data_IF_208109618643
#
_entry.id   IF_208109618643
#
_cell.length_a   1.000
_cell.length_b   1.000
_cell.length_c   1.000
_cell.angle_alpha   90.00
_cell.angle_beta   90.00
_cell.angle_gamma   90.00
#
_symmetry.space_group_name_H-M   'P 1'
#
loop_
_entity.id
_entity.type
_entity.pdbx_description
1 polymer ?
#
# COMPACT_ATOMS: atom_id res chain seq x y z
N UNK A 1 -1.53 -12.36 -11.31
CA UNK A 1 -1.81 -10.96 -10.78
C UNK A 1 -1.62 -9.89 -12.05
N UNK A 2 -2.46 -9.28 -12.59
CA UNK A 2 -2.77 -8.21 -13.14
C UNK A 2 -3.34 -6.84 -12.90
N UNK A 3 -2.12 -6.02 -12.70
CA UNK A 3 -2.17 -4.72 -11.71
C UNK A 3 -2.25 -3.54 -13.02
N UNK A 4 -2.82 -2.44 -12.38
CA UNK A 4 -2.80 -1.26 -12.86
C UNK A 4 -1.85 -0.01 -12.27
N UNK A 5 -0.97 0.83 -12.72
CA UNK A 5 -0.70 2.00 -11.50
C UNK A 5 -1.48 3.18 -11.46
N UNK A 6 -2.60 2.33 -10.76
CA UNK A 6 -3.90 3.30 -10.60
C UNK A 6 -4.48 3.49 -9.08
N UNK A 7 -4.67 4.12 -7.97
CA UNK A 7 -5.09 3.59 -6.74
C UNK A 7 -5.41 4.94 -6.48
N UNK A 8 -5.36 5.16 -4.84
CA UNK A 8 -6.43 5.59 -4.08
C UNK A 8 -6.15 7.09 -3.75
N UNK A 9 -4.72 7.45 -4.19
CA UNK A 9 -3.68 8.86 -4.22
C UNK A 9 -4.25 9.12 -5.73
N UNK A 10 -4.53 8.89 -6.66
CA UNK A 10 -4.51 9.51 -8.18
C UNK A 10 -5.89 9.89 -8.30
N UNK A 11 -6.23 11.07 -7.80
CA UNK A 11 -7.67 11.56 -7.45
C UNK A 11 -7.42 13.19 -8.87
N UNK A 12 -6.12 13.31 -9.16
CA UNK A 12 -5.89 14.56 -9.85
C UNK A 12 -4.79 13.76 -11.18
N UNK A 13 -5.55 13.96 -12.12
CA UNK A 13 -4.15 13.59 -13.87
C UNK A 13 -4.64 14.31 -14.38
N UNK A 14 -3.46 14.54 -15.33
CA UNK A 14 -4.07 15.04 -17.13
C UNK A 14 -4.25 14.08 -17.95
N UNK A 15 -6.03 14.50 -18.76
CA UNK A 15 -6.12 13.18 -19.98
C UNK A 15 -6.46 14.54 -20.98
N UNK A 16 -5.91 14.32 -22.14
CA UNK A 16 -6.14 14.99 -23.18
C UNK A 16 -6.12 16.25 -23.55
N UNK A 17 -4.96 16.65 -22.84
CA UNK A 17 -4.37 17.96 -22.36
C UNK A 17 -4.27 18.76 -21.06
N UNK A 18 -5.61 18.30 -20.62
CA UNK A 18 -6.58 18.98 -19.17
C UNK A 18 -6.34 17.95 -17.89
N UNK A 19 -6.25 18.63 -17.08
CA UNK A 19 -6.27 17.99 -15.76
C UNK A 19 -7.74 17.90 -15.51
N UNK A 20 -8.18 16.42 -14.88
CA UNK A 20 -9.26 16.14 -14.16
C UNK A 20 -8.64 15.60 -12.74
N UNK A 21 -10.12 16.43 -11.88
CA UNK A 21 -9.88 15.77 -10.42
C UNK A 21 -11.63 14.84 -10.86
N UNK A 22 -10.85 13.91 -9.71
CA UNK A 22 -12.19 12.70 -9.43
C UNK A 22 -12.53 12.43 -8.35
N UNK A 23 -13.75 11.77 -7.75
CA UNK A 23 -14.60 11.63 -6.37
C UNK A 23 -13.21 10.68 -5.58
N UNK A 24 -12.81 11.00 -4.51
CA UNK A 24 -12.21 10.17 -3.23
C UNK A 24 -12.82 8.59 -3.47
N UNK A 25 -12.29 7.48 -3.33
CA UNK A 25 -12.73 6.37 -4.03
C UNK A 25 -13.27 5.61 -4.61
N UNK A 26 -12.60 6.79 -6.01
CA UNK A 26 -13.27 5.90 -7.21
C UNK A 26 -12.07 5.17 -8.06
N UNK A 27 -10.75 4.40 -7.27
CA UNK A 27 -10.04 3.58 -8.08
C UNK A 27 -10.75 1.98 -7.31
N UNK A 28 -11.19 2.13 -6.22
CA UNK A 28 -11.58 0.83 -5.40
C UNK A 28 -12.76 0.77 -5.62
N UNK A 29 -13.99 2.10 -6.08
CA UNK A 29 -15.49 1.54 -6.69
C UNK A 29 -14.92 0.74 -8.23
N UNK A 30 -14.01 1.73 -8.72
CA UNK A 30 -13.83 0.68 -10.19
C UNK A 30 -13.03 -0.69 -9.73
N UNK A 31 -12.55 -1.09 -8.94
CA UNK A 31 -11.87 -2.07 -8.79
C UNK A 31 -13.33 -2.87 -8.60
N UNK A 32 -14.04 -2.78 -7.77
CA UNK A 32 -15.32 -3.44 -7.44
C UNK A 32 -16.20 -3.66 -8.85
N UNK A 33 -16.49 -2.80 -9.36
CA UNK A 33 -17.05 -3.00 -10.92
C UNK A 33 -16.53 -3.73 -11.44
N UNK A 34 -15.32 -3.52 -12.07
CA UNK A 34 -14.40 -4.47 -13.38
C UNK A 34 -14.99 -5.90 -12.95
N UNK A 35 -15.32 -6.68 -11.59
CA UNK A 35 -15.77 -8.17 -11.98
C UNK A 35 -17.21 -8.19 -12.36
N UNK A 36 -18.22 -7.01 -12.64
CA UNK A 36 -19.20 -7.56 -13.67
C UNK A 36 -19.19 -6.94 -14.57
N UNK A 37 -19.36 -7.69 -15.89
CA UNK A 37 -19.45 -8.00 -17.20
C UNK A 37 -20.81 -8.09 -17.90
N UNK A 38 -20.76 -8.06 -19.17
CA UNK A 38 -21.90 -8.14 -20.04
C UNK A 38 -22.87 -9.43 -19.46
N UNK A 39 -22.03 -10.32 -19.23
CA UNK A 39 -22.29 -12.01 -19.95
C UNK A 39 -22.81 -12.45 -17.70
N UNK A 40 -22.26 -11.82 -16.67
CA UNK A 40 -22.75 -11.72 -15.09
C UNK A 40 -21.62 -11.55 -14.86
N UNK A 41 -20.77 -12.60 -13.92
CA UNK A 41 -19.57 -11.91 -13.24
C UNK A 41 -18.63 -12.56 -13.31
N UNK A 42 -17.51 -12.42 -13.29
CA UNK A 42 -15.70 -13.02 -13.56
C UNK A 42 -15.19 -13.63 -12.44
N UNK A 43 -15.95 -13.64 -11.13
CA UNK A 43 -15.09 -13.85 -10.09
C UNK A 43 -15.84 -15.25 -10.20
N UNK A 44 -17.47 -15.26 -10.24
CA UNK A 44 -17.50 -16.63 -10.27
C UNK A 44 -17.61 -17.22 -11.17
N UNK A 45 -17.66 -16.91 -12.66
CA UNK A 45 -16.53 -17.63 -13.62
C UNK A 45 -15.22 -18.66 -13.67
N UNK A 46 -14.65 -17.34 -12.81
CA UNK A 46 -13.25 -18.28 -12.59
C UNK A 46 -13.16 -19.41 -11.25
N UNK A 47 -14.41 -19.07 -10.59
CA UNK A 47 -14.42 -20.22 -9.18
C UNK A 47 -15.03 -21.17 -9.62
N UNK A 48 -15.51 -21.31 -11.22
CA UNK A 48 -16.05 -22.62 -11.74
C UNK A 48 -14.58 -23.48 -12.46
N UNK A 49 -13.83 -22.78 -12.78
CA UNK A 49 -12.33 -23.35 -13.59
C UNK A 49 -11.39 -23.71 -12.12
N UNK A 50 -11.91 -23.63 -11.18
CA UNK A 50 -11.05 -24.12 -9.70
C UNK A 50 -10.32 -22.96 -9.14
N UNK A 51 -10.21 -21.66 -9.76
CA UNK A 51 -9.47 -20.52 -9.27
C UNK A 51 -10.22 -19.91 -7.97
N UNK A 52 -9.19 -18.95 -7.02
CA UNK A 52 -9.43 -18.42 -6.15
C UNK A 52 -9.38 -16.83 -6.75
N UNK A 53 -10.11 -15.90 -7.38
CA UNK A 53 -10.17 -14.70 -7.59
C UNK A 53 -10.02 -13.92 -6.75
N UNK A 54 -9.24 -12.39 -6.65
CA UNK A 54 -9.14 -11.55 -5.59
C UNK A 54 -8.77 -10.62 -6.18
N UNK A 55 -9.37 -9.80 -5.36
CA UNK A 55 -8.48 -7.70 -6.07
C UNK A 55 -8.29 -6.82 -4.84
N UNK A 56 -7.06 -6.23 -4.80
CA UNK A 56 -7.21 -4.99 -4.18
C UNK A 56 -7.01 -3.51 -4.54
N UNK A 57 -7.24 -2.64 -3.67
CA UNK A 57 -6.65 -1.14 -3.85
C UNK A 57 -5.79 -0.99 -3.24
N UNK A 58 -4.40 -0.26 -3.47
CA UNK A 58 -3.82 0.48 -2.66
C UNK A 58 -4.02 2.12 -2.73
N UNK A 59 -3.21 2.59 -2.21
CA UNK A 59 -2.45 4.13 -2.13
C UNK A 59 -2.26 4.17 -3.85
N UNK A 60 -1.56 3.25 -4.31
CA UNK A 60 -0.35 3.68 -5.73
C UNK A 60 -1.31 2.54 -6.83
N UNK A 61 -1.84 1.52 -6.38
CA UNK A 61 -2.05 0.80 -7.38
C UNK A 61 -3.69 0.12 -6.87
N UNK A 62 -3.64 -0.62 -8.13
CA UNK A 62 -5.17 -1.95 -8.47
C UNK A 62 -4.34 -2.96 -8.80
N UNK A 63 -5.22 -4.08 -8.20
CA UNK A 63 -4.57 -5.42 -8.81
C UNK A 63 -5.73 -6.31 -8.76
N UNK A 64 -5.85 -7.16 -9.77
CA UNK A 64 -6.99 -8.56 -9.70
C UNK A 64 -5.91 -9.34 -10.07
N UNK A 65 -6.56 -10.71 -9.34
CA UNK A 65 -5.31 -12.13 -9.23
C UNK A 65 -6.32 -13.19 -8.73
N UNK A 66 -5.61 -14.18 -8.97
CA UNK A 66 -6.26 -15.78 -8.82
C UNK A 66 -5.27 -16.49 -8.53
N UNK A 67 -5.00 -17.59 -7.66
CA UNK A 67 -4.72 -18.49 -7.19
C UNK A 67 -5.17 -19.73 -8.04
N UNK A 68 -4.58 -20.51 -8.38
CA UNK A 68 -5.02 -21.81 -8.94
C UNK A 68 -4.26 -23.05 -8.91
N UNK A 69 -4.65 -24.69 -9.07
CA UNK A 69 -3.63 -25.11 -9.28
C UNK A 69 -4.02 -26.21 -10.85
N UNK A 70 -5.05 -25.79 -10.83
CA UNK A 70 -5.25 -26.18 -12.82
C UNK A 70 -6.39 -25.26 -13.41
N UNK A 71 -6.37 -25.62 -14.78
CA UNK A 71 -6.84 -24.65 -15.78
C UNK A 71 -6.34 -23.17 -16.26
N UNK A 72 -4.98 -22.85 -15.16
CA UNK A 72 -4.39 -21.83 -15.66
C UNK A 72 -4.40 -20.81 -16.52
N UNK A 73 -4.42 -21.62 -18.35
CA UNK A 73 -4.84 -20.25 -18.96
C UNK A 73 -6.00 -20.23 -19.35
N UNK A 74 -7.22 -20.71 -19.31
CA UNK A 74 -8.71 -20.50 -19.00
C UNK A 74 -8.73 -18.85 -17.57
N UNK A 75 -8.31 -19.22 -16.87
CA UNK A 75 -8.30 -18.12 -15.90
C UNK A 75 -7.43 -17.00 -16.37
N UNK A 76 -6.41 -17.40 -16.62
CA UNK A 76 -5.75 -16.20 -17.27
C UNK A 76 -5.97 -15.56 -18.53
N UNK A 77 -6.35 -16.02 -19.38
CA UNK A 77 -7.60 -15.77 -20.55
C UNK A 77 -8.69 -14.57 -20.22
N UNK A 78 -9.47 -15.31 -18.89
CA UNK A 78 -10.60 -14.65 -18.19
C UNK A 78 -9.89 -13.28 -17.47
N UNK A 79 -9.24 -13.18 -17.00
CA UNK A 79 -8.72 -12.32 -16.33
C UNK A 79 -8.14 -11.21 -16.99
N UNK A 80 -7.59 -11.46 -18.26
CA UNK A 80 -7.01 -10.36 -19.24
C UNK A 80 -8.13 -9.63 -19.65
N UNK A 81 -9.05 -10.75 -19.99
CA UNK A 81 -10.21 -10.11 -20.93
C UNK A 81 -11.35 -9.24 -19.91
N UNK A 82 -11.46 -9.75 -18.74
CA UNK A 82 -12.38 -8.93 -17.72
C UNK A 82 -11.84 -7.55 -17.47
N UNK A 83 -10.62 -7.49 -16.76
CA UNK A 83 -9.61 -6.46 -16.87
C UNK A 83 -9.38 -5.20 -17.82
N UNK A 84 -9.42 -5.50 -19.34
CA UNK A 84 -9.35 -4.96 -20.04
C UNK A 84 -10.51 -4.16 -20.73
N UNK A 85 -11.81 -4.77 -20.41
CA UNK A 85 -13.23 -4.55 -21.22
C UNK A 85 -13.86 -4.43 -20.24
N UNK A 86 -13.98 -2.84 -19.76
CA UNK A 86 -15.38 -2.46 -18.54
C UNK A 86 -16.77 -2.60 -19.10
N UNK A 87 -17.39 -2.96 -18.38
CA UNK A 87 -18.84 -3.01 -18.30
C UNK A 87 -19.61 -2.22 -16.83
N UNK A 88 -20.18 -1.19 -17.39
CA UNK A 88 -20.78 -0.17 -16.35
C UNK A 88 -22.21 0.27 -16.41
N UNK A 89 -23.47 -0.17 -15.91
CA UNK A 89 -24.34 0.77 -16.18
C UNK A 89 -25.12 1.34 -14.85
N UNK A 90 -25.47 2.30 -15.16
CA UNK A 90 -26.00 3.48 -14.37
C UNK A 90 -26.90 2.61 -13.20
N UNK A 91 -27.74 1.39 -13.01
CA UNK A 91 -28.27 0.74 -12.41
C UNK A 91 -27.26 0.01 -11.56
N UNK A 92 -26.12 -0.56 -12.36
CA UNK A 92 -25.19 -1.05 -11.30
C UNK A 92 -24.21 -0.65 -10.81
N UNK A 93 -23.98 0.92 -10.96
CA UNK A 93 -23.26 1.48 -10.41
C UNK A 93 -23.73 2.01 -9.01
N UNK A 94 -25.42 2.67 -9.20
CA UNK A 94 -25.79 2.72 -8.30
C UNK A 94 -25.72 1.59 -6.96
N UNK A 95 -26.21 0.27 -7.41
CA UNK A 95 -26.03 -0.43 -6.26
C UNK A 95 -25.04 -0.99 -5.85
N UNK A 96 -24.04 -0.78 -6.27
CA UNK A 96 -22.66 -1.04 -6.22
C UNK A 96 -22.56 0.06 -4.97
N UNK A 97 -23.05 1.58 -5.12
CA UNK A 97 -22.44 2.67 -3.97
C UNK A 97 -22.89 2.14 -3.02
N UNK A 98 -24.50 1.46 -3.12
CA UNK A 98 -24.70 1.24 -1.41
C UNK A 98 -24.05 -0.03 -0.45
N UNK A 99 -23.16 -1.09 -1.40
CA UNK A 99 -22.35 -2.07 -0.77
C UNK A 99 -21.19 -1.38 -0.39
N UNK A 100 -20.45 -0.51 -1.08
CA UNK A 100 -19.30 0.39 -0.80
C UNK A 100 -19.75 1.18 0.61
N UNK A 101 -20.87 2.03 0.39
CA UNK A 101 -21.27 2.97 1.74
C UNK A 101 -21.18 2.54 2.76
N UNK A 102 -21.98 0.90 2.72
CA UNK A 102 -21.70 -0.22 4.08
C UNK A 102 -20.40 -0.45 4.63
N UNK A 103 -19.45 -1.20 3.75
CA UNK A 103 -18.14 -1.53 3.78
C UNK A 103 -17.55 -0.01 4.63
N UNK A 104 -17.16 1.30 4.01
CA UNK A 104 -16.77 2.82 4.11
C UNK A 104 -17.63 2.84 5.86
N UNK A 105 -18.70 1.83 5.89
CA UNK A 105 -19.22 2.66 7.45
C UNK A 105 -18.39 0.85 8.67
N UNK A 106 -18.32 -0.22 8.12
CA UNK A 106 -17.60 -1.02 9.08
C UNK A 106 -16.04 -0.26 8.86
N UNK A 107 -15.51 -0.19 8.31
CA UNK A 107 -13.63 0.70 8.27
C UNK A 107 -14.04 2.28 9.03
N UNK A 108 -15.27 3.07 8.97
CA UNK A 108 -15.28 3.99 9.97
C UNK A 108 -15.49 3.40 11.57
N UNK A 109 -16.14 2.58 11.87
CA UNK A 109 -16.58 1.64 13.00
C UNK A 109 -14.65 1.36 13.83
N UNK A 110 -14.10 1.18 13.08
CA UNK A 110 -12.98 0.37 13.45
C UNK A 110 -11.79 1.56 14.26
N UNK A 111 -11.55 1.37 15.48
CA UNK A 111 -10.81 2.05 16.24
C UNK A 111 -9.30 2.28 15.52
N UNK A 112 -8.90 1.01 15.17
CA UNK A 112 -7.30 0.91 14.42
C UNK A 112 -7.04 2.00 13.64
N UNK A 113 -8.04 1.54 12.55
CA UNK A 113 -8.30 2.59 11.52
C UNK A 113 -8.21 3.97 11.59
N UNK A 114 -9.74 4.21 12.37
CA UNK A 114 -9.39 5.74 12.91
C UNK A 114 -8.51 6.10 13.26
N UNK A 115 -7.52 5.61 14.09
CA UNK A 115 -6.29 6.32 14.95
C UNK A 115 -5.12 6.40 13.24
N UNK A 116 -5.01 5.62 12.35
CA UNK A 116 -4.50 5.27 11.28
C UNK A 116 -4.70 6.31 10.27
N UNK A 117 -5.92 6.90 10.39
CA UNK A 117 -6.52 7.74 9.28
C UNK A 117 -6.25 9.53 9.65
N UNK A 118 -6.51 8.90 11.08
CA UNK A 118 -6.09 10.48 11.98
C UNK A 118 -4.80 11.44 11.48
N UNK A 119 -4.02 9.51 12.35
CA UNK A 119 -2.03 9.98 11.83
C UNK A 119 -1.95 10.50 10.94
N UNK A 120 -2.19 9.78 9.62
CA UNK A 120 -2.21 10.58 8.03
C UNK A 120 -2.63 12.15 8.04
N UNK A 121 -3.90 12.71 8.31
CA UNK A 121 -4.29 14.01 8.67
C UNK A 121 -3.95 15.06 9.21
N UNK A 122 -3.04 14.23 10.22
CA UNK A 122 -2.40 15.13 11.13
C UNK A 122 -0.57 15.16 10.48
N UNK A 123 0.03 14.28 9.83
CA UNK A 123 1.52 14.17 9.12
C UNK A 123 0.97 15.36 7.88
N UNK A 124 0.34 15.21 7.44
CA UNK A 124 -0.34 15.67 5.76
C UNK A 124 -1.09 16.57 5.60
N UNK A 125 -0.85 17.81 4.62
CA UNK A 125 -2.06 18.98 4.44
C UNK A 125 -2.61 18.69 2.94
N UNK A 126 -1.95 18.45 1.90
CA UNK A 126 -2.22 18.47 1.30
C UNK A 126 -2.18 17.53 0.33
N UNK A 127 -1.16 15.98 0.62
CA UNK A 127 -0.80 15.04 0.15
C UNK A 127 -2.37 13.50 0.15
N UNK A 128 -2.68 13.42 -1.17
CA UNK A 128 -3.93 12.57 -1.04
C UNK A 128 -3.23 11.08 -0.42
N UNK A 129 -2.16 11.08 0.47
CA UNK A 129 -1.79 9.92 1.30
C UNK A 129 -3.08 9.92 2.75
N UNK A 130 -3.32 11.23 2.96
CA UNK A 130 -4.41 11.52 4.09
C UNK A 130 -5.83 11.11 3.84
N UNK A 131 -6.24 10.73 2.50
CA UNK A 131 -7.74 10.80 2.16
C UNK A 131 -7.70 8.92 1.97
N UNK A 132 -8.77 8.35 2.81
CA UNK A 132 -8.96 7.06 2.89
C UNK A 132 -9.27 6.43 1.17
N UNK A 133 -8.72 5.17 1.03
CA UNK A 133 -8.36 4.48 -0.50
C UNK A 133 -9.88 3.84 -0.87
N UNK A 134 -11.03 3.70 0.07
CA UNK A 134 -12.15 3.97 -0.12
C UNK A 134 -13.21 5.19 -0.52
N UNK A 135 -12.71 6.03 0.12
CA UNK A 135 -13.28 7.64 0.02
C UNK A 135 -14.31 7.74 1.43
N UNK A 136 -15.18 8.47 1.07
CA UNK A 136 -16.24 8.54 1.99
C UNK A 136 -17.89 8.43 1.48
N UNK A 137 -18.79 8.63 1.96
CA UNK A 137 -20.38 7.89 1.43
C UNK A 137 -20.49 8.88 0.89
N UNK A 138 -19.97 10.15 1.08
CA UNK A 138 -19.72 11.72 0.27
C UNK A 138 -19.31 11.82 -1.24
N UNK A 139 -18.16 10.95 -1.14
CA UNK A 139 -17.33 11.34 -1.94
C UNK A 139 -17.82 10.85 -3.03
N UNK A 140 -18.18 9.04 -2.59
CA UNK A 140 -18.90 7.86 -3.73
C UNK A 140 -19.92 8.24 -4.21
N UNK A 141 -20.58 8.74 -3.71
CA UNK A 141 -21.92 9.30 -4.41
C UNK A 141 -21.96 10.63 -5.53
N UNK A 142 -20.76 10.34 -5.82
CA UNK A 142 -20.50 11.92 -7.19
C UNK A 142 -20.08 10.65 -8.15
N UNK A 143 -19.43 9.39 -7.92
CA UNK A 143 -19.14 8.61 -9.11
C UNK A 143 -20.31 8.06 -9.63
N UNK A 144 -20.20 7.97 -11.22
CA UNK A 144 -21.21 7.81 -12.45
C UNK A 144 -20.44 7.18 -13.09
N UNK A 145 -20.88 6.17 -13.71
CA UNK A 145 -20.53 5.44 -14.99
C UNK A 145 -19.53 5.89 -15.69
N UNK A 146 -19.88 6.93 -16.21
CA UNK A 146 -19.50 8.08 -16.84
C UNK A 146 -18.02 8.60 -16.41
N UNK A 147 -17.69 8.82 -15.31
CA UNK A 147 -16.35 8.76 -14.38
C UNK A 147 -15.50 7.81 -14.74
N UNK A 148 -16.20 6.34 -14.02
CA UNK A 148 -15.79 5.13 -14.02
C UNK A 148 -15.00 4.92 -15.64
N UNK A 149 -15.80 4.62 -16.69
CA UNK A 149 -15.02 4.70 -18.16
C UNK A 149 -13.75 5.68 -18.11
N UNK A 150 -13.94 6.88 -17.77
CA UNK A 150 -13.08 7.71 -18.39
C UNK A 150 -11.98 7.27 -17.37
N UNK A 151 -11.66 7.39 -15.96
CA UNK A 151 -10.99 6.70 -15.06
C UNK A 151 -10.35 5.01 -16.06
N UNK A 152 -10.80 4.34 -16.73
CA UNK A 152 -10.40 2.98 -17.24
C UNK A 152 -9.91 3.16 -18.25
N UNK A 153 -10.38 4.33 -19.09
CA UNK A 153 -9.42 4.65 -20.47
C UNK A 153 -8.15 4.76 -19.77
N UNK A 154 -7.87 5.66 -19.05
CA UNK A 154 -7.25 6.55 -18.27
C UNK A 154 -6.38 5.95 -17.84
N UNK A 155 -6.43 4.70 -17.15
CA UNK A 155 -5.09 4.31 -16.08
C UNK A 155 -4.93 2.64 -16.97
N UNK A 156 -5.85 1.72 -17.38
CA UNK A 156 -6.30 0.12 -18.07
C UNK A 156 -5.45 0.36 -19.25
N UNK A 157 -4.23 0.62 -19.36
CA UNK A 157 -3.91 0.40 -20.99
C UNK A 157 -2.67 -0.05 -20.30
N UNK A 158 -1.66 -0.75 -20.97
CA UNK A 158 -0.79 -1.97 -21.39
C UNK A 158 0.04 -0.91 -20.82
N UNK A 159 0.61 -0.16 -21.17
CA UNK A 159 1.74 1.50 -20.93
C UNK A 159 1.27 1.69 -19.18
N UNK A 160 0.24 0.88 -18.67
CA UNK A 160 0.39 1.70 -17.03
C UNK A 160 -0.06 0.46 -16.52
N UNK A 161 0.21 -0.79 -16.97
CA UNK A 161 -0.42 -2.07 -16.37
C UNK A 161 0.90 -3.05 -16.47
N UNK A 162 0.75 -3.99 -15.13
CA UNK A 162 1.78 -4.92 -15.44
C UNK A 162 1.36 -6.44 -15.17
N UNK A 163 2.06 -7.38 -15.76
CA UNK A 163 1.17 -8.91 -15.69
C UNK A 163 2.53 -9.19 -14.61
N UNK A 164 1.95 -10.19 -13.91
CA UNK A 164 2.65 -11.01 -13.21
C UNK A 164 2.37 -12.48 -12.84
N UNK A 165 2.96 -13.59 -13.43
CA UNK A 165 2.92 -14.86 -12.95
C UNK A 165 4.01 -15.69 -12.44
N UNK A 166 3.35 -16.13 -10.74
CA UNK A 166 4.36 -16.95 -10.13
C UNK A 166 4.01 -18.61 -10.09
N UNK A 167 4.91 -19.54 -10.73
CA UNK A 167 4.37 -20.66 -10.56
C UNK A 167 5.27 -21.56 -11.18
N UNK A 168 5.29 -22.87 -11.87
CA UNK A 168 5.52 -24.05 -12.74
C UNK A 168 4.80 -23.63 -13.77
N UNK A 169 4.58 -22.78 -14.41
CA UNK A 169 4.13 -22.15 -15.76
C UNK A 169 5.41 -22.40 -17.12
N UNK A 170 4.54 -22.00 -18.33
CA UNK A 170 5.08 -21.69 -19.53
C UNK A 170 4.85 -20.75 -19.96
N UNK A 171 6.33 -19.96 -19.71
CA UNK A 171 6.22 -18.35 -19.75
C UNK A 171 5.60 -17.97 -21.30
N UNK A 172 6.03 -18.74 -22.47
CA UNK A 172 5.22 -18.33 -23.92
C UNK A 172 4.12 -18.90 -24.04
N UNK A 173 3.33 -19.18 -22.69
CA UNK A 173 2.37 -19.40 -22.91
C UNK A 173 1.41 -18.12 -22.37
N UNK A 174 2.09 -17.94 -20.85
CA UNK A 174 1.48 -16.35 -20.48
C UNK A 174 1.55 -15.12 -21.90
N UNK A 175 3.08 -14.97 -22.67
CA UNK A 175 3.36 -14.08 -23.20
C UNK A 175 1.82 -14.49 -24.93
N UNK A 176 1.57 -15.34 -25.02
CA UNK A 176 0.73 -15.85 -25.97
C UNK A 176 -0.60 -14.83 -25.44
N UNK A 177 -0.76 -15.75 -24.74
CA UNK A 177 -2.19 -15.02 -23.63
C UNK A 177 -2.46 -13.61 -23.82
N UNK A 178 -1.77 -12.83 -23.24
CA UNK A 178 -1.41 -11.08 -23.63
C UNK A 178 -1.19 -10.99 -24.67
N UNK A 179 -0.52 -11.43 -25.74
CA UNK A 179 -0.69 -10.77 -26.75
C UNK A 179 -1.88 -11.37 -27.66
N UNK A 180 -2.83 -11.90 -27.41
CA UNK A 180 -4.07 -12.05 -28.37
C UNK A 180 -5.35 -11.59 -27.71
N UNK A 181 -5.16 -10.99 -26.10
CA UNK A 181 -6.04 -10.54 -25.55
C UNK A 181 -6.08 -8.70 -25.58
N UNK A 182 -4.95 -8.65 -25.04
CA UNK A 182 -4.51 -7.37 -24.72
C UNK A 182 -4.07 -6.21 -26.19
N UNK A 183 -4.82 -5.13 -26.13
CA UNK A 183 -4.56 -4.10 -26.59
C UNK A 183 -3.11 -3.98 -27.89
N UNK A 184 -2.55 -3.65 -28.71
CA UNK A 184 -1.37 -3.88 -29.70
C UNK A 184 -0.87 -2.42 -28.83
N UNK A 185 -1.44 -1.38 -28.23
CA UNK A 185 -1.28 -0.16 -28.46
C UNK A 185 -1.15 -0.04 -27.05
N UNK A 186 0.66 0.86 -26.84
CA UNK A 186 0.53 0.65 -25.14
C UNK A 186 -0.09 1.65 -24.30
N UNK A 187 -0.94 2.90 -25.07
CA UNK A 187 -1.26 3.99 -24.85
C UNK A 187 -0.09 5.05 -23.84
N UNK A 188 -0.98 6.40 -23.82
CA UNK A 188 -0.11 7.35 -23.12
C UNK A 188 0.34 7.23 -21.57
N UNK A 189 1.65 8.00 -21.45
CA UNK A 189 2.04 8.25 -20.28
C UNK A 189 1.05 9.21 -19.45
N UNK A 190 0.78 8.84 -18.33
CA UNK A 190 -0.60 9.45 -17.54
C UNK A 190 0.22 10.75 -16.54
N UNK A 191 0.31 12.05 -16.55
CA UNK A 191 0.85 12.82 -15.79
C UNK A 191 -0.54 12.95 -14.54
N UNK A 192 0.18 12.84 -13.02
CA UNK A 192 -0.63 12.53 -11.89
C UNK A 192 -0.01 13.98 -11.36
N UNK A 193 -1.06 14.40 -10.32
CA UNK A 193 -0.36 15.22 -9.07
C UNK A 193 -1.29 15.02 -7.88
N UNK A 194 0.15 14.37 -6.84
CA UNK A 194 -0.36 14.33 -5.74
C UNK A 194 0.34 15.83 -4.70
N UNK A 195 -0.52 16.90 -5.13
CA UNK A 195 -0.49 18.19 -4.27
C UNK A 195 1.17 18.30 -4.74
N UNK A 196 1.30 19.81 -3.42
CA UNK A 196 2.11 20.33 -3.32
C UNK A 196 3.05 19.80 -2.57
N UNK A 197 4.50 20.51 -2.44
CA UNK A 197 5.63 20.43 -1.75
C UNK A 197 5.11 20.33 -0.16
N UNK A 198 5.03 19.09 0.40
CA UNK A 198 4.50 19.13 2.57
C UNK A 198 6.08 19.75 2.61
N UNK A 199 6.09 20.41 3.87
CA UNK A 199 7.06 20.55 4.60
C UNK A 199 7.49 19.55 5.12
N UNK A 200 8.33 19.85 6.28
CA UNK A 200 8.95 18.69 7.08
C UNK A 200 8.19 18.51 8.31
N UNK A 201 7.59 19.62 8.51
CA UNK A 201 6.42 19.76 9.88
C UNK A 201 5.33 19.04 9.63
N UNK A 202 4.45 18.26 10.74
CA UNK A 202 3.09 17.76 10.38
C UNK A 202 2.47 19.09 10.52
N UNK A 203 1.18 18.70 9.59
CA UNK A 203 -0.23 19.35 9.97
C UNK A 203 -0.81 19.67 10.53
N UNK A 204 -0.93 18.56 12.15
CA UNK A 204 -1.57 18.94 13.60
C UNK A 204 -0.18 17.91 14.39
N UNK A 205 0.32 18.88 15.69
CA UNK A 205 0.95 17.77 16.31
C UNK A 205 0.33 16.76 16.71
N UNK A 206 -0.98 16.62 16.95
CA UNK A 206 -1.84 15.96 17.81
C UNK A 206 -3.36 15.79 17.28
N UNK A 207 -3.88 14.74 17.11
CA UNK A 207 -5.60 14.58 17.18
C UNK A 207 -6.22 13.71 17.75
N UNK A 208 -7.12 13.58 18.50
CA UNK A 208 -7.92 12.55 19.00
C UNK A 208 -9.20 12.16 18.64
N UNK A 209 -10.26 11.16 18.70
CA UNK A 209 -11.13 11.15 18.57
C UNK A 209 -11.59 10.37 19.71
N UNK A 210 -12.99 9.96 20.15
CA UNK A 210 -13.51 9.15 21.08
C UNK A 210 -14.07 8.14 20.42
N UNK A 211 -14.10 6.89 20.94
CA UNK A 211 -14.82 5.59 20.47
C UNK A 211 -15.01 4.65 21.83
N UNK A 212 -15.99 3.72 21.56
CA UNK A 212 -16.06 2.63 22.34
C UNK A 212 -15.02 1.44 22.61
N UNK A 213 -13.87 1.97 23.26
CA UNK A 213 -12.89 0.79 23.31
C UNK A 213 -12.56 0.50 24.94
N UNK A 214 -11.81 -0.62 25.13
CA UNK A 214 -11.46 -0.96 26.10
C UNK A 214 -10.33 -0.22 26.70
N UNK A 215 -8.98 -0.28 25.53
CA UNK A 215 -7.98 0.86 26.15
C UNK A 215 -8.08 1.45 25.37
N UNK A 216 -7.24 2.86 25.45
CA UNK A 216 -6.97 3.81 24.54
C UNK A 216 -5.37 3.20 23.49
N UNK A 217 -6.32 3.63 22.50
CA UNK A 217 -5.06 3.04 21.11
C UNK A 217 -4.70 4.33 20.50
N UNK A 218 -2.91 4.34 19.99
CA UNK A 218 -2.68 5.08 19.68
C UNK A 218 -1.80 5.09 18.10
N UNK A 219 -1.29 6.19 17.52
CA UNK A 219 0.02 6.02 17.38
C UNK A 219 0.72 7.25 17.27
N UNK A 220 2.08 6.94 16.91
CA UNK A 220 2.93 8.49 16.71
C UNK A 220 4.03 8.03 15.48
N UNK A 221 3.31 9.25 14.50
CA UNK A 221 3.49 9.40 13.29
C UNK A 221 5.30 10.18 13.07
N UNK A 222 6.13 9.71 12.01
CA UNK A 222 7.28 10.76 11.74
C UNK A 222 7.28 10.85 10.58
N UNK A 223 6.94 11.83 10.01
CA UNK A 223 7.02 12.59 8.28
C UNK A 223 8.71 12.10 8.18
N UNK A 224 8.57 11.44 6.97
CA UNK A 224 10.28 11.37 6.08
C UNK A 224 9.93 11.96 5.01
N UNK A 225 11.39 12.01 4.31
CA UNK A 225 11.05 12.57 2.96
C UNK A 225 11.12 10.99 1.95
N UNK A 226 10.35 11.89 1.03
CA UNK A 226 10.07 10.92 0.00
C UNK A 226 11.33 10.21 -1.12
N UNK A 227 11.81 9.25 -0.77
CA UNK A 227 12.94 8.95 -2.09
C UNK A 227 12.28 8.85 -3.36
N UNK A 228 13.26 9.18 -4.45
CA UNK A 228 13.04 8.94 -5.73
C UNK A 228 13.03 7.05 -6.07
N UNK A 229 11.94 7.61 -7.57
CA UNK A 229 11.83 6.57 -7.85
C UNK A 229 13.14 5.27 -8.41
N UNK A 230 13.27 4.13 -8.07
CA UNK A 230 13.81 2.80 -8.78
C UNK A 230 14.92 2.53 -7.25
N UNK A 231 16.04 1.88 -7.85
CA UNK A 231 16.82 1.60 -6.29
C UNK A 231 17.15 2.11 -5.07
N UNK A 232 17.29 3.69 -5.53
CA UNK A 232 16.83 4.19 -3.99
C UNK A 232 15.58 3.74 -3.05
N UNK A 233 14.78 3.81 -4.09
CA UNK A 233 13.25 3.30 -2.97
C UNK A 233 13.40 2.36 -3.02
N UNK A 234 14.46 0.74 -3.22
CA UNK A 234 14.30 0.18 -2.79
C UNK A 234 14.96 -0.44 -1.44
N UNK A 235 16.26 0.47 -1.69
CA UNK A 235 17.15 0.90 -0.80
C UNK A 235 16.07 1.43 0.81
N UNK A 236 15.64 2.58 0.62
CA UNK A 236 15.09 3.56 1.50
C UNK A 236 13.78 2.84 2.31
N UNK A 237 12.81 1.46 1.29
CA UNK A 237 11.64 0.56 1.74
C UNK A 237 12.36 -0.30 3.29
N UNK A 238 13.91 -0.99 2.49
CA UNK A 238 14.34 -2.03 3.31
C UNK A 238 14.96 -1.25 4.30
N UNK A 239 15.63 -0.12 4.70
CA UNK A 239 16.46 0.80 5.18
C UNK A 239 15.00 0.97 6.57
N UNK A 240 14.47 1.71 6.04
CA UNK A 240 12.69 2.37 6.61
C UNK A 240 12.41 1.49 7.64
N UNK A 241 11.86 -0.08 7.28
CA UNK A 241 11.48 -1.15 7.81
C UNK A 241 12.64 -1.76 8.68
N UNK A 242 13.96 -1.82 8.42
CA UNK A 242 14.95 -2.19 9.31
C UNK A 242 15.16 -1.22 10.77
N UNK A 243 15.19 0.00 10.40
CA UNK A 243 15.27 0.80 11.20
C UNK A 243 14.08 1.01 12.43
N UNK A 244 12.96 1.05 12.14
CA UNK A 244 11.59 0.92 12.74
C UNK A 244 11.61 -0.27 13.43
N UNK A 245 12.06 -2.02 13.20
CA UNK A 245 12.18 -3.21 14.04
C UNK A 245 13.81 -2.76 14.68
N UNK A 246 14.48 -1.73 14.51
CA UNK A 246 15.64 -1.50 15.49
C UNK A 246 15.29 -1.21 16.66
N UNK A 247 14.46 -0.34 16.09
CA UNK A 247 14.00 0.82 17.51
C UNK A 247 13.09 0.66 18.26
N UNK A 248 12.06 -0.16 17.47
CA UNK A 248 10.49 0.17 18.02
C UNK A 248 9.91 -1.57 17.67
N UNK A 249 10.94 -2.05 17.32
CA UNK A 249 10.65 -3.62 17.10
C UNK A 249 9.80 -4.66 18.31
N UNK A 250 9.19 -5.68 18.48
CA UNK A 250 9.01 -6.33 19.02
C UNK A 250 10.46 -7.27 20.14
N UNK A 251 11.74 -7.42 19.12
CA UNK A 251 12.85 -7.77 19.62
C UNK A 251 13.67 -6.66 20.37
N UNK A 252 13.26 -5.16 20.17
CA UNK A 252 13.78 -4.22 20.52
C UNK A 252 14.42 -3.82 22.28
N UNK A 253 14.99 -3.46 22.96
CA UNK A 253 15.28 -3.08 24.03
C UNK A 253 14.16 -2.27 24.52
N UNK A 254 13.88 -1.06 23.79
CA UNK A 254 12.89 -0.27 23.92
C UNK A 254 11.26 -0.83 24.51
N UNK A 255 10.96 -2.13 23.43
CA UNK A 255 9.90 -2.55 23.29
C UNK A 255 9.65 -3.46 24.92
N UNK A 256 10.78 -4.15 24.84
CA UNK A 256 11.00 -5.09 26.75
C UNK A 256 10.76 -4.31 27.91
N UNK A 257 11.39 -3.07 27.72
CA UNK A 257 11.30 -1.97 28.45
C UNK A 257 9.81 -1.36 29.00
N UNK A 258 9.24 -1.23 27.85
CA UNK A 258 7.99 -1.24 28.07
C UNK A 258 6.75 -2.13 28.17
N UNK A 259 7.04 -2.69 27.60
CA UNK A 259 6.16 -4.22 27.83
C UNK A 259 5.97 -4.61 28.94
N UNK A 260 7.58 -4.77 30.22
CA UNK A 260 7.64 -4.93 31.29
C UNK A 260 7.49 -4.25 32.47
N UNK A 261 7.24 -2.79 31.40
CA UNK A 261 6.49 -1.41 32.67
C UNK A 261 5.27 -1.45 32.43
N UNK A 262 4.55 -2.12 31.88
CA UNK A 262 2.74 -2.34 31.48
C UNK A 262 2.32 -0.94 30.70
N UNK A 263 3.47 -0.02 29.82
CA UNK A 263 2.81 1.07 29.18
C UNK A 263 2.68 0.43 27.67
N UNK A 264 2.90 -0.75 27.37
CA UNK A 264 2.64 -1.22 26.09
C UNK A 264 2.02 -2.68 25.87
N UNK A 265 1.34 -3.17 25.39
CA UNK A 265 1.12 -4.61 25.51
C UNK A 265 1.23 -5.30 24.20
N UNK A 266 0.76 -6.77 23.47
CA UNK A 266 1.13 -7.09 22.90
C UNK A 266 0.69 -6.53 21.12
N UNK A 267 -0.34 -5.67 21.42
CA UNK A 267 -0.35 -5.09 20.57
C UNK A 267 0.30 -3.76 19.80
N UNK A 268 1.75 -3.53 20.47
CA UNK A 268 2.34 -2.01 19.76
C UNK A 268 3.25 -2.99 18.35
N UNK A 269 3.23 -2.10 17.64
CA UNK A 269 4.06 -2.34 16.42
C UNK A 269 4.48 -0.98 15.67
N UNK A 270 5.11 -1.35 14.54
CA UNK A 270 5.63 -0.41 14.13
C UNK A 270 5.80 -0.64 12.58
N UNK A 271 5.44 0.14 11.99
CA UNK A 271 5.65 0.27 10.42
C UNK A 271 6.68 1.49 9.36
N UNK A 272 7.02 1.21 8.80
CA UNK A 272 7.63 2.33 7.54
C UNK A 272 7.36 2.33 5.75
N UNK A 273 6.45 3.02 5.70
CA UNK A 273 5.19 3.18 4.47
C UNK A 273 6.11 4.24 3.42
N UNK A 274 6.25 4.19 2.28
CA UNK A 274 6.09 4.57 1.10
C UNK A 274 5.54 5.03 0.02
N UNK A 275 5.04 5.90 -0.11
CA UNK A 275 3.67 6.18 -1.02
C UNK A 275 4.51 7.15 -2.08
N UNK A 276 3.66 7.49 -2.93
CA UNK A 276 3.75 8.76 -4.28
C UNK A 276 3.92 9.80 -3.62
N UNK A 277 5.55 10.41 -3.83
CA UNK A 277 5.71 11.83 -2.81
C UNK A 277 5.21 12.03 -1.81
N UNK A 278 5.38 11.13 -0.69
CA UNK A 278 5.56 10.32 0.74
C UNK A 278 5.88 9.21 1.07
N UNK A 279 6.45 9.79 2.45
CA UNK A 279 6.96 8.36 3.81
C UNK A 279 6.74 8.91 4.75
N UNK A 280 6.80 8.30 5.38
CA UNK A 280 6.18 7.95 7.02
C UNK A 280 6.82 6.76 7.70
N UNK A 281 7.39 7.27 8.76
CA UNK A 281 7.47 5.88 10.08
C UNK A 281 6.56 6.03 10.88
N UNK A 282 5.70 5.12 11.62
CA UNK A 282 4.77 5.37 12.65
C UNK A 282 5.05 3.98 13.81
N UNK A 283 4.61 3.96 14.91
CA UNK A 283 4.56 3.10 15.85
C UNK A 283 3.42 3.27 16.85
N UNK A 284 3.22 2.63 17.49
CA UNK A 284 1.77 2.47 18.40
C UNK A 284 0.78 1.17 18.71
N UNK A 285 0.03 1.11 19.04
CA UNK A 285 -1.10 0.19 19.71
C UNK A 285 -1.59 0.77 21.06
N UNK A 286 -2.13 -0.15 21.96
CA UNK A 286 -3.08 -0.22 23.19
C UNK A 286 -1.84 0.55 24.25
N UNK A 287 -2.09 1.71 24.89
CA UNK A 287 -1.38 2.40 25.89
C UNK A 287 -2.63 3.04 27.03
N UNK A 288 -2.42 3.03 28.02
CA UNK A 288 -3.15 4.13 29.25
C UNK A 288 -1.85 5.55 28.90
N UNK A 289 -1.10 5.03 28.95
CA UNK A 289 0.07 6.44 28.57
C UNK A 289 0.58 6.61 27.26
N UNK A 290 -0.11 7.45 26.71
CA UNK A 290 0.44 7.20 24.87
C UNK A 290 1.59 8.13 25.00
N UNK A 291 1.00 8.94 25.99
CA UNK A 291 2.67 10.26 25.51
C UNK A 291 3.97 10.04 26.83
N UNK A 292 4.41 8.62 27.75
CA UNK A 292 5.11 7.86 28.08
C UNK A 292 5.48 7.70 27.01
N UNK A 293 4.94 6.69 26.06
CA UNK A 293 5.42 5.49 25.46
C UNK A 293 6.11 6.49 24.13
N UNK A 294 5.48 7.44 23.84
CA UNK A 294 5.95 8.79 22.29
C UNK A 294 7.44 8.99 23.34
N UNK A 295 7.17 9.65 24.39
CA UNK A 295 8.64 10.36 25.33
C UNK A 295 9.78 9.19 25.19
N UNK A 296 9.51 8.29 25.16
CA UNK A 296 10.20 7.08 25.44
C UNK A 296 10.59 5.99 23.97
N UNK A 297 10.24 6.69 22.83
CA UNK A 297 10.70 6.12 21.61
C UNK A 297 11.87 7.39 21.16
N UNK A 298 11.13 8.29 21.14
CA UNK A 298 12.33 9.74 20.82
C UNK A 298 13.70 9.55 22.15
N UNK A 299 13.36 9.19 23.52
CA UNK A 299 14.35 8.98 24.07
C UNK A 299 15.21 7.93 23.67
N UNK A 300 14.70 6.68 23.19
CA UNK A 300 15.64 5.66 22.86
C UNK A 300 16.38 6.21 20.95
N UNK A 301 15.53 6.68 20.08
CA UNK A 301 16.45 7.04 19.26
C UNK A 301 17.52 8.17 19.66
N UNK A 302 17.17 9.26 20.28
CA UNK A 302 18.72 10.03 20.93
C UNK A 302 19.22 9.61 21.42
N UNK A 303 19.23 7.89 22.36
CA UNK A 303 20.54 7.26 22.54
C UNK A 303 21.09 6.57 21.74
N UNK A 304 19.98 6.14 21.01
CA UNK A 304 20.67 5.57 19.67
C UNK A 304 21.65 6.11 18.71
N UNK A 305 21.61 7.15 18.56
CA UNK A 305 22.40 8.33 18.13
C UNK A 305 23.15 8.94 18.17
N UNK A 306 23.30 9.25 19.79
CA UNK A 306 24.87 9.25 20.97
C UNK A 306 25.18 8.10 20.80
N UNK A 307 25.39 7.02 21.63
CA UNK A 307 25.68 5.62 21.94
C UNK A 307 26.36 4.50 20.42
N UNK A 308 25.38 5.06 19.34
CA UNK A 308 25.61 3.92 18.34
C UNK A 308 24.68 2.59 18.58
N UNK A 309 24.91 1.58 17.54
CA UNK A 309 24.41 0.38 17.69
C UNK A 309 25.20 -0.55 18.49
N UNK A 310 24.91 -1.02 19.28
CA UNK A 310 25.70 -2.52 19.70
C UNK A 310 25.92 -3.43 18.57
N UNK A 311 26.91 -3.76 18.52
CA UNK A 311 27.42 -4.78 17.16
C UNK A 311 26.69 -6.12 17.33
N UNK A 312 26.53 -7.11 18.24
CA UNK A 312 25.37 -7.76 18.58
C UNK A 312 24.26 -7.77 18.48
N UNK A 313 23.73 -6.79 18.91
CA UNK A 313 22.45 -6.35 18.45
C UNK A 313 21.90 -6.09 16.92
N UNK A 314 22.98 -5.49 16.48
CA UNK A 314 22.49 -5.10 14.91
C UNK A 314 22.98 -6.52 14.21
N UNK A 315 23.89 -7.31 14.54
CA UNK A 315 24.00 -8.34 13.87
C UNK A 315 22.78 -9.64 13.88
N UNK A 316 22.19 -9.77 14.92
CA UNK A 316 20.89 -10.42 15.09
C UNK A 316 19.84 -9.56 14.43
N UNK A 317 19.71 -8.35 14.77
CA UNK A 317 18.43 -7.76 13.68
C UNK A 317 18.60 -7.92 12.16
N UNK A 318 19.74 -7.33 11.94
CA UNK A 318 20.32 -7.21 10.41
C UNK A 318 19.57 -9.03 9.76
N UNK A 319 20.44 -10.20 10.33
CA UNK A 319 19.71 -11.29 10.85
C UNK A 319 18.31 -12.16 10.33
N UNK A 320 18.24 -11.82 11.20
CA UNK A 320 16.60 -11.98 11.99
C UNK A 320 15.58 -11.05 10.21
N UNK A 321 15.64 -9.83 10.24
CA UNK A 321 14.76 -9.16 8.92
C UNK A 321 15.00 -9.85 8.03
N UNK A 322 16.54 -10.17 7.50
CA UNK A 322 16.77 -11.31 6.37
C UNK A 322 15.95 -12.04 6.13
N UNK A 323 16.06 -13.07 7.48
CA UNK A 323 15.24 -14.20 7.49
C UNK A 323 14.07 -14.31 7.36
N UNK A 324 13.12 -13.10 7.42
CA UNK A 324 11.84 -12.95 7.40
C UNK A 324 11.57 -12.65 6.02
N UNK A 325 12.55 -11.83 5.18
CA UNK A 325 12.32 -11.83 3.71
C UNK A 325 12.52 -12.89 3.07
N UNK A 326 13.38 -13.85 3.53
CA UNK A 326 13.47 -15.15 2.60
C UNK A 326 12.10 -15.77 3.13
N UNK A 327 11.50 -15.86 4.02
CA UNK A 327 10.23 -16.52 4.34
C UNK A 327 9.09 -16.07 3.44
N UNK A 328 9.00 -14.51 3.20
CA UNK A 328 8.56 -14.00 2.59
C UNK A 328 7.96 -14.69 0.91
N UNK A 329 8.99 -15.19 -0.14
CA UNK A 329 9.52 -15.83 -0.91
C UNK A 329 8.84 -17.22 -1.14
N UNK A 330 7.99 -17.77 0.29
CA UNK A 330 6.93 -18.50 0.35
C UNK A 330 5.37 -18.48 -0.14
N UNK A 331 5.39 -17.15 -0.37
CA UNK A 331 3.77 -17.15 -0.84
C UNK A 331 3.85 -16.05 -2.08
N UNK A 332 3.20 -16.64 -2.55
CA UNK A 332 3.22 -16.11 -4.47
C UNK A 332 2.56 -15.12 -4.59
N UNK A 333 1.77 -14.53 -3.74
CA UNK A 333 1.08 -13.30 -3.77
C UNK A 333 1.54 -12.04 -3.14
N UNK A 334 2.95 -12.39 -2.38
CA UNK A 334 4.28 -11.71 -1.36
C UNK A 334 5.30 -11.35 -2.79
N UNK A 335 5.82 -12.43 -3.52
CA UNK A 335 6.26 -12.65 -5.00
C UNK A 335 5.69 -11.32 -5.82
N UNK A 336 4.21 -11.63 -6.34
CA UNK A 336 3.28 -10.92 -7.45
C UNK A 336 3.77 -9.27 -7.21
N UNK A 337 3.33 -9.10 -5.86
CA UNK A 337 3.39 -7.80 -5.63
C UNK A 337 4.45 -7.53 -5.18
N UNK A 338 5.51 -7.66 -4.64
CA UNK A 338 6.90 -7.09 -4.95
C UNK A 338 7.51 -6.89 -6.32
N UNK A 339 6.99 -7.90 -7.29
CA UNK A 339 7.12 -7.94 -8.77
C UNK A 339 6.13 -6.85 -9.26
N UNK A 340 5.31 -6.06 -9.51
CA UNK A 340 4.36 -5.47 -9.26
C UNK A 340 4.99 -4.09 -9.09
N UNK A 341 5.65 -3.91 -8.12
CA UNK A 341 5.87 -3.17 -7.34
C UNK A 341 7.07 -2.39 -8.00
N UNK A 342 7.96 -3.43 -8.25
CA UNK A 342 9.41 -3.13 -8.87
C UNK A 342 9.13 -2.75 -10.12
N UNK A 343 7.98 -3.46 -10.85
CA UNK A 343 7.53 -3.03 -12.28
C UNK A 343 7.59 -1.35 -12.08
N UNK A 344 5.95 -1.20 -11.37
CA UNK A 344 5.48 0.94 -11.02
C UNK A 344 6.41 1.92 -10.66
N UNK A 345 7.57 1.04 -9.71
CA UNK A 345 8.94 1.98 -8.92
C UNK A 345 9.94 2.07 -9.66
N UNK A 346 10.53 1.34 -10.52
CA UNK A 346 11.57 1.09 -11.64
C UNK A 346 12.61 0.58 -10.97
N UNK A 347 12.05 -0.22 -10.01
CA UNK A 347 13.66 -1.39 -9.79
C UNK A 347 13.26 -2.21 -9.57
N UNK A 348 14.51 -3.61 -9.75
CA UNK A 348 14.45 -5.19 -9.38
C UNK A 348 14.45 -5.48 -8.28
N UNK A 349 13.46 -6.10 -7.77
CA UNK A 349 13.15 -6.53 -6.25
C UNK A 349 14.28 -7.74 -5.87
N UNK A 350 14.95 -8.35 -6.70
CA UNK A 350 15.78 -9.58 -7.06
C UNK A 350 17.02 -9.14 -6.53
N UNK A 351 17.29 -7.88 -6.67
CA UNK A 351 18.66 -7.32 -6.05
C UNK A 351 18.46 -6.80 -4.85
N UNK A 352 17.29 -7.29 -3.65
CA UNK A 352 17.28 -7.53 -2.39
C UNK A 352 19.00 -7.46 -1.43
N UNK A 353 18.89 -8.80 -1.66
CA UNK A 353 19.72 -9.66 -1.37
C UNK A 353 21.04 -8.65 -1.09
N UNK A 354 21.71 -8.00 -2.29
CA UNK A 354 22.67 -7.03 -2.41
C UNK A 354 22.50 -5.70 -1.86
N UNK A 355 21.64 -5.10 -1.86
CA UNK A 355 20.76 -3.63 -1.16
C UNK A 355 20.84 -4.01 0.07
N UNK A 356 20.16 -5.21 0.48
CA UNK A 356 20.02 -5.31 2.26
C UNK A 356 21.64 -5.53 2.80
N UNK A 357 22.52 -6.36 2.21
CA UNK A 357 23.70 -6.84 2.18
C UNK A 357 24.58 -5.39 3.00
N UNK A 358 24.79 -4.21 1.72
CA UNK A 358 24.89 -2.98 1.62
C UNK A 358 24.21 -2.13 2.88
N UNK A 359 23.72 -1.90 3.75
CA UNK A 359 23.28 -1.52 4.23
C UNK A 359 23.83 -1.79 5.84
N UNK A 360 24.46 -0.27 6.39
CA UNK A 360 25.10 -0.20 7.93
C UNK A 360 24.48 -0.15 8.74
N UNK A 361 25.16 0.08 10.13
CA UNK A 361 24.58 0.91 11.07
C UNK A 361 24.44 2.12 10.96
N UNK A 362 25.66 2.61 10.64
CA UNK A 362 25.71 3.91 9.88
C UNK A 362 24.51 4.75 9.29
N UNK A 363 24.23 3.85 8.45
CA UNK A 363 22.90 4.03 7.60
C UNK A 363 21.39 4.52 8.17
N UNK A 364 20.94 3.80 9.27
CA UNK A 364 20.51 3.59 10.31
C UNK A 364 20.29 4.29 10.95
N UNK A 365 21.41 4.80 11.74
CA UNK A 365 21.53 6.31 12.45
C UNK A 365 20.97 7.27 11.99
N UNK A 366 21.60 7.66 10.84
CA UNK A 366 21.33 8.79 9.50
C UNK A 366 20.32 8.99 9.29
N UNK A 367 19.50 7.85 9.07
CA UNK A 367 18.14 8.05 8.90
C UNK A 367 16.94 8.26 10.39
N UNK A 368 17.11 7.75 11.48
CA UNK A 368 16.82 8.16 12.53
C UNK A 368 17.35 9.45 12.84
N UNK A 369 17.94 10.39 12.09
CA UNK A 369 18.74 11.94 12.67
C UNK A 369 17.61 12.91 11.78
N UNK A 370 17.36 12.53 10.97
CA UNK A 370 16.52 12.67 9.74
C UNK A 370 14.75 13.48 10.57
N UNK A 371 14.06 12.32 11.01
CA UNK A 371 13.10 12.25 11.45
C UNK A 371 13.08 12.41 12.82
N UNK A 372 13.54 12.54 14.03
CA UNK A 372 13.59 12.87 15.23
C UNK A 372 14.16 13.98 16.00
#
# INVERSE_FOLDING_TARGET
>A
MFATRYGGMDLRFQQDGAWQDTPAGIAHYLEHKMFDTADGNAMQEMAKNGAEPNAFTSNAMTAYYFDCTEHFDENLRQLLSFVSVPYFTDESVAKEQGIIAQEIGMIEDDPEWQVYKRMLQALYRESPARIPVAGSVESISRITAETLYRCHKAFYTPANMCLVAVGDLDAEAVFRAAEDILPPESGPDIPRDYGGSEGDTPAQSETSCRMEVSMPSFLVGFKCPAPPEGEQRLRWDILGDLACDILMGDSSPLFSRLYSQGLINGSFGSSFDLLPGAAYAYAGGDSNDPAAVMEAILEEARHLTREGLDPDYWQRMKRGNFGASLKGLNSFDSIAISLVEGCFQHFDPLRFPEIYDSITPQDVLDLSLIHI
#
